data_IF_595971040428
#
_entry.id   IF_595971040428
#
_cell.length_a   1.000
_cell.length_b   1.000
_cell.length_c   1.000
_cell.angle_alpha   90.00
_cell.angle_beta   90.00
_cell.angle_gamma   90.00
#
_symmetry.space_group_name_H-M   'P 1'
#
loop_
_entity.id
_entity.type
_entity.pdbx_description
1 polymer ?
#
# COMPACT_ATOMS: atom_id res chain seq x y z
N UNK A 1 71.88 44.40 -46.98
CA UNK A 1 72.14 43.64 -45.74
C UNK A 1 70.99 43.73 -44.74
N UNK A 2 70.55 42.56 -44.53
CA UNK A 2 69.31 42.30 -43.25
C UNK A 2 69.20 42.83 -41.98
N UNK A 3 68.05 43.52 -42.47
CA UNK A 3 67.74 43.99 -40.75
C UNK A 3 65.94 43.39 -40.17
N UNK A 4 65.75 42.38 -39.58
CA UNK A 4 64.28 42.06 -38.89
C UNK A 4 64.09 43.11 -38.17
N UNK A 5 62.94 43.32 -38.05
CA UNK A 5 62.05 43.73 -36.72
C UNK A 5 60.54 43.31 -36.24
N UNK A 6 60.48 42.76 -35.32
CA UNK A 6 59.77 42.10 -34.57
C UNK A 6 58.95 42.72 -34.00
N UNK A 7 57.57 42.50 -34.19
CA UNK A 7 56.58 43.22 -33.33
C UNK A 7 55.11 43.05 -33.46
N UNK A 8 54.81 42.35 -31.87
CA UNK A 8 53.69 41.72 -31.15
C UNK A 8 52.33 42.50 -30.83
N UNK A 9 51.09 42.11 -31.31
CA UNK A 9 49.64 41.96 -30.46
C UNK A 9 49.80 43.25 -29.81
N UNK A 10 48.38 43.91 -30.41
CA UNK A 10 47.55 44.50 -29.59
C UNK A 10 46.25 44.95 -30.11
N UNK A 11 45.19 44.51 -28.99
CA UNK A 11 43.57 44.61 -29.19
C UNK A 11 43.09 45.76 -29.68
N UNK A 12 42.03 46.06 -29.83
CA UNK A 12 40.82 47.08 -29.75
C UNK A 12 39.61 47.70 -31.25
N UNK A 13 38.64 47.35 -30.13
CA UNK A 13 37.42 47.72 -30.57
C UNK A 13 36.87 48.48 -31.65
N UNK A 14 35.63 48.30 -32.51
CA UNK A 14 33.86 49.31 -32.42
C UNK A 14 33.21 48.25 -33.28
N UNK A 15 31.82 48.95 -32.63
CA UNK A 15 30.63 48.52 -33.06
C UNK A 15 29.98 48.91 -34.38
N UNK A 16 29.61 48.06 -35.14
CA UNK A 16 27.95 48.68 -35.77
C UNK A 16 26.63 48.24 -35.19
N UNK A 17 25.83 49.04 -35.02
CA UNK A 17 24.26 49.24 -35.23
C UNK A 17 23.97 49.33 -36.31
N UNK A 18 22.30 48.81 -36.06
CA UNK A 18 21.83 48.68 -37.50
C UNK A 18 20.25 47.86 -38.36
N UNK A 19 19.51 47.97 -37.81
CA UNK A 19 17.95 48.23 -38.07
C UNK A 19 17.04 46.81 -37.89
N UNK A 20 15.92 46.98 -37.15
CA UNK A 20 14.60 46.33 -37.22
C UNK A 20 13.81 46.55 -38.59
N UNK A 21 12.84 45.62 -38.53
CA UNK A 21 11.18 46.25 -37.98
C UNK A 21 10.74 44.76 -36.60
N UNK A 22 9.47 46.06 -36.09
CA UNK A 22 8.90 45.58 -35.04
C UNK A 22 8.39 43.73 -35.52
N UNK A 23 7.77 43.33 -34.49
CA UNK A 23 6.61 42.61 -34.19
C UNK A 23 6.51 42.23 -32.95
N UNK A 24 5.51 43.05 -31.91
CA UNK A 24 4.80 42.32 -30.66
C UNK A 24 3.82 41.55 -30.37
N UNK A 25 2.90 40.48 -30.32
CA UNK A 25 2.36 40.36 -29.37
C UNK A 25 3.04 39.86 -28.09
N UNK A 26 3.32 40.12 -27.29
CA UNK A 26 2.51 39.77 -25.76
C UNK A 26 2.70 38.66 -25.72
N UNK A 27 3.77 37.36 -25.64
CA UNK A 27 3.62 36.51 -25.16
C UNK A 27 3.78 36.81 -23.34
N UNK A 28 2.65 37.35 -22.30
CA UNK A 28 2.85 37.58 -21.62
C UNK A 28 3.43 35.85 -20.75
N UNK A 29 4.39 35.90 -19.80
CA UNK A 29 5.27 35.13 -19.74
C UNK A 29 4.05 34.82 -17.95
N UNK A 30 3.31 33.87 -17.96
CA UNK A 30 2.21 33.51 -17.32
C UNK A 30 3.33 33.35 -15.97
N UNK A 31 3.44 33.51 -15.03
CA UNK A 31 3.90 33.24 -14.25
C UNK A 31 3.65 32.21 -13.16
N UNK A 32 3.97 30.57 -13.09
CA UNK A 32 3.68 29.37 -12.42
C UNK A 32 3.43 30.23 -11.30
N UNK A 33 1.93 30.11 -10.72
CA UNK A 33 1.43 29.85 -9.11
C UNK A 33 2.17 29.43 -8.42
N UNK A 34 3.18 29.90 -7.47
CA UNK A 34 3.98 28.89 -6.88
C UNK A 34 3.24 28.65 -5.26
N UNK A 35 2.95 28.03 -4.67
CA UNK A 35 2.79 27.92 -3.34
C UNK A 35 3.89 28.58 -1.87
N UNK A 36 3.34 28.95 -1.17
CA UNK A 36 4.45 29.91 0.19
C UNK A 36 4.94 28.49 0.47
N UNK A 37 6.10 28.87 1.14
CA UNK A 37 6.56 27.83 2.55
C UNK A 37 5.64 27.81 3.29
N UNK A 38 5.05 26.34 3.69
CA UNK A 38 4.09 26.03 5.03
C UNK A 38 4.56 26.30 6.11
N UNK A 39 3.50 27.23 6.99
CA UNK A 39 3.41 27.93 8.04
C UNK A 39 2.15 27.94 8.29
N UNK A 40 1.95 26.70 9.56
CA UNK A 40 0.99 26.73 10.41
C UNK A 40 0.16 27.16 11.16
N UNK A 41 1.13 27.97 11.56
CA UNK A 41 0.93 29.53 12.46
C UNK A 41 -0.58 29.86 11.93
N UNK A 42 -0.29 29.98 10.46
CA UNK A 42 -1.62 31.17 9.57
C UNK A 42 -2.64 30.35 9.29
N UNK A 43 -2.80 29.10 9.66
CA UNK A 43 -4.19 27.83 9.54
C UNK A 43 -5.31 28.49 10.35
N UNK A 44 -6.16 28.54 9.61
CA UNK A 44 -7.40 28.60 10.97
C UNK A 44 -8.67 27.72 10.21
N UNK A 45 -8.46 26.61 11.56
CA UNK A 45 -8.07 26.19 12.72
C UNK A 45 -6.43 25.87 12.10
N UNK A 46 -5.42 26.15 13.49
CA UNK A 46 -4.12 25.85 13.47
C UNK A 46 -4.05 24.19 13.68
N UNK A 47 -5.04 23.90 13.68
CA UNK A 47 -4.91 22.09 13.99
C UNK A 47 -6.63 21.54 13.64
N UNK A 48 -6.31 20.24 12.77
CA UNK A 48 -7.08 19.72 12.66
C UNK A 48 -8.12 19.39 13.62
N UNK A 49 -7.75 18.69 14.68
CA UNK A 49 -8.71 18.38 15.59
C UNK A 49 -9.72 19.61 15.82
N UNK A 50 -9.59 20.86 15.70
CA UNK A 50 -10.57 22.40 15.46
C UNK A 50 -11.87 22.01 14.39
N UNK A 51 -11.37 21.28 13.79
CA UNK A 51 -12.37 20.99 12.62
C UNK A 51 -13.67 20.17 12.96
N UNK A 52 -14.58 20.37 12.57
CA UNK A 52 -16.08 19.93 12.61
C UNK A 52 -16.49 19.31 11.40
N UNK A 53 -15.66 18.09 11.05
CA UNK A 53 -15.61 17.83 9.72
C UNK A 53 -16.90 16.79 9.36
N UNK A 54 -17.82 16.58 8.37
CA UNK A 54 -18.94 15.66 8.37
C UNK A 54 -17.90 14.46 8.05
N UNK A 55 -16.55 14.56 7.19
CA UNK A 55 -16.05 13.12 6.87
C UNK A 55 -14.62 13.62 7.57
N UNK A 56 -13.21 13.16 6.73
CA UNK A 56 -11.86 12.97 7.83
C UNK A 56 -11.41 14.20 7.38
N UNK A 57 -9.99 14.69 7.37
CA UNK A 57 -9.00 15.82 7.55
C UNK A 57 -8.47 15.68 6.22
N UNK A 58 -8.28 16.48 5.51
CA UNK A 58 -7.44 16.45 4.45
C UNK A 58 -6.66 18.14 4.68
N UNK A 59 -5.69 18.57 3.38
CA UNK A 59 -5.30 19.96 2.95
C UNK A 59 -5.65 20.55 2.33
N UNK A 60 -6.03 22.33 2.01
CA UNK A 60 -6.10 23.01 1.30
C UNK A 60 -5.04 23.08 0.45
N UNK A 61 -5.36 23.57 -1.10
CA UNK A 61 -4.55 23.83 -2.24
C UNK A 61 -3.25 23.55 -2.21
N UNK A 62 -2.50 24.40 -0.96
CA UNK A 62 -1.07 24.49 -1.03
C UNK A 62 -0.61 23.25 -0.03
N UNK A 63 -1.34 22.03 -0.13
CA UNK A 63 -1.01 21.12 1.23
C UNK A 63 -1.02 21.34 2.41
N UNK A 64 -0.86 23.07 2.78
CA UNK A 64 -0.56 23.26 4.29
C UNK A 64 -1.45 23.04 5.52
N UNK A 65 -2.55 23.61 4.89
CA UNK A 65 -3.88 23.76 6.19
C UNK A 65 -4.71 22.90 6.36
N UNK A 66 -5.00 22.52 7.42
CA UNK A 66 -6.11 21.42 7.71
C UNK A 66 -7.43 22.26 7.43
N UNK A 67 -8.05 21.10 6.32
CA UNK A 67 -9.34 21.38 5.89
C UNK A 67 -10.77 20.03 5.51
N UNK A 68 -11.77 20.37 5.57
CA UNK A 68 -12.49 18.97 5.82
C UNK A 68 -11.76 18.84 4.82
N UNK A 69 -12.01 16.98 4.43
CA UNK A 69 -12.11 16.26 3.48
C UNK A 69 -14.14 16.39 2.57
N UNK A 70 -14.21 15.99 1.23
CA UNK A 70 -15.35 16.04 0.75
C UNK A 70 -15.56 14.67 0.93
N UNK A 71 -17.20 14.34 1.65
CA UNK A 71 -17.70 13.61 1.58
C UNK A 71 -18.07 13.04 0.29
N UNK A 72 -19.05 11.39 0.18
CA UNK A 72 -19.63 11.16 -1.07
C UNK A 72 -20.22 11.91 -1.50
N UNK A 73 -20.37 11.82 -2.76
CA UNK A 73 -21.30 12.81 -3.43
C UNK A 73 -21.24 14.37 -3.61
N UNK A 74 -20.36 14.94 -3.03
CA UNK A 74 -19.70 16.22 -2.62
C UNK A 74 -18.92 16.87 -3.81
N UNK A 75 -19.02 17.73 -4.44
CA UNK A 75 -18.14 18.59 -5.36
C UNK A 75 -16.60 18.60 -5.08
N UNK A 76 -15.85 18.37 -6.32
CA UNK A 76 -14.27 18.25 -5.78
C UNK A 76 -13.48 18.74 -7.28
N UNK A 77 -12.64 19.17 -6.89
CA UNK A 77 -11.44 19.22 -7.69
C UNK A 77 -11.18 20.59 -8.24
N UNK A 78 -11.23 21.06 -9.83
CA UNK A 78 -11.58 22.13 -10.06
C UNK A 78 -9.61 22.29 -9.91
N UNK A 79 -8.94 24.12 -10.64
CA UNK A 79 -7.66 24.12 -10.86
C UNK A 79 -7.33 24.14 -9.23
N UNK A 80 -6.41 22.96 -9.24
CA UNK A 80 -5.12 22.65 -7.39
C UNK A 80 -5.93 22.41 -6.66
N UNK A 81 -6.81 22.12 -6.86
CA UNK A 81 -8.26 21.45 -6.00
C UNK A 81 -8.83 22.42 -5.41
N UNK A 82 -9.19 23.26 -5.42
CA UNK A 82 -9.55 24.54 -4.90
C UNK A 82 -11.40 24.20 -4.56
N UNK A 83 -12.16 23.30 -5.09
CA UNK A 83 -13.12 22.99 -4.90
C UNK A 83 -13.13 22.05 -3.93
N UNK A 84 -12.58 21.36 -3.42
CA UNK A 84 -11.69 20.61 -2.30
C UNK A 84 -11.14 19.09 -2.77
N UNK A 85 -10.65 18.28 -2.12
CA UNK A 85 -10.19 16.71 -2.04
C UNK A 85 -11.75 15.82 -1.40
N UNK A 86 -11.32 14.69 -2.04
CA UNK A 86 -12.38 13.79 -1.61
C UNK A 86 -11.78 13.48 -0.24
N UNK A 87 -12.97 12.98 0.73
CA UNK A 87 -11.78 11.72 1.73
C UNK A 87 -11.58 10.59 1.47
N UNK A 88 -11.09 10.32 2.53
CA UNK A 88 -10.46 8.76 2.45
C UNK A 88 -11.19 7.26 2.02
N UNK A 89 -10.91 7.04 0.71
CA UNK A 89 -11.71 6.08 0.34
C UNK A 89 -12.44 6.29 -0.77
N UNK A 90 -12.87 7.71 -1.22
CA UNK A 90 -13.15 8.55 -2.49
C UNK A 90 -11.76 8.67 -3.37
N UNK A 91 -12.37 8.97 -4.48
CA UNK A 91 -12.23 9.83 -5.77
C UNK A 91 -12.90 10.66 -6.56
N UNK A 92 -11.98 11.60 -6.80
CA UNK A 92 -13.03 12.58 -7.45
C UNK A 92 -13.40 12.01 -8.76
N UNK A 93 -14.11 11.75 -9.54
CA UNK A 93 -14.95 11.53 -10.78
C UNK A 93 -15.06 12.81 -11.52
N UNK A 94 -14.58 12.86 -12.93
CA UNK A 94 -14.81 14.21 -13.28
C UNK A 94 -16.04 13.55 -14.65
N UNK A 95 -16.66 14.75 -14.75
CA UNK A 95 -18.28 14.24 -16.34
C UNK A 95 -17.60 14.63 -17.82
N UNK A 96 -17.60 13.56 -18.43
CA UNK A 96 -16.44 13.66 -19.81
C UNK A 96 -17.28 14.91 -20.73
N UNK A 97 -18.00 15.51 -19.75
CA UNK A 97 -18.96 16.63 -20.87
C UNK A 97 -18.57 17.96 -20.84
N UNK A 98 -17.58 18.43 -20.85
CA UNK A 98 -17.18 19.91 -20.63
C UNK A 98 -15.48 20.39 -21.65
N UNK A 99 -16.03 20.69 -22.14
CA UNK A 99 -14.98 21.34 -23.37
C UNK A 99 -14.00 22.58 -22.75
N UNK A 100 -13.66 22.44 -21.85
CA UNK A 100 -12.89 23.42 -21.22
C UNK A 100 -11.65 22.50 -20.11
N UNK A 101 -10.09 22.39 -20.26
CA UNK A 101 -9.09 21.38 -19.56
C UNK A 101 -9.03 22.17 -18.23
N UNK A 102 -9.64 23.36 -18.07
CA UNK A 102 -8.73 24.48 -16.91
C UNK A 102 -9.98 24.08 -15.63
N UNK A 103 -11.18 23.96 -15.57
CA UNK A 103 -12.28 23.71 -14.75
C UNK A 103 -12.96 22.57 -14.53
N UNK A 104 -11.88 21.41 -14.37
CA UNK A 104 -12.34 20.35 -14.76
C UNK A 104 -13.40 19.68 -12.93
N UNK A 105 -14.78 19.76 -12.95
CA UNK A 105 -14.88 20.16 -11.56
C UNK A 105 -15.86 18.79 -11.62
N UNK A 106 -14.99 17.86 -10.27
CA UNK A 106 -16.06 16.09 -10.30
C UNK A 106 -16.70 16.43 -9.20
N UNK A 107 -17.02 14.98 -8.84
CA UNK A 107 -17.91 14.42 -7.70
C UNK A 107 -17.46 12.87 -6.80
N UNK A 108 -17.19 13.54 -6.03
CA UNK A 108 -16.16 12.39 -4.80
C UNK A 108 -17.51 10.98 -4.83
N UNK A 109 -16.89 9.93 -5.34
CA UNK A 109 -17.64 8.52 -5.29
C UNK A 109 -16.62 7.48 -4.50
N UNK A 110 -17.62 6.61 -3.91
CA UNK A 110 -16.66 5.85 -3.17
C UNK A 110 -16.11 5.08 -4.07
N UNK A 111 -14.55 4.92 -4.10
CA UNK A 111 -13.91 3.77 -4.72
C UNK A 111 -14.12 2.73 -3.40
N UNK A 112 -15.14 1.86 -4.66
CA UNK A 112 -14.99 0.35 -4.39
C UNK A 112 -13.98 0.07 -4.93
N UNK A 113 -13.07 0.17 -4.60
CA UNK A 113 -11.92 -0.73 -5.19
C UNK A 113 -12.19 -2.37 -4.81
N UNK A 114 -12.81 -2.98 -5.71
CA UNK A 114 -11.91 -4.33 -5.01
C UNK A 114 -10.37 -4.22 -4.92
N UNK A 115 -10.00 -3.85 -3.99
CA UNK A 115 -8.79 -4.22 -3.94
C UNK A 115 -8.14 -4.98 -4.77
N UNK A 116 -7.02 -4.70 -5.84
CA UNK A 116 -7.01 -5.48 -7.50
C UNK A 116 -6.84 -6.74 -6.34
N UNK A 117 -7.92 -7.79 -6.86
CA UNK A 117 -7.64 -8.80 -6.63
C UNK A 117 -6.32 -9.21 -6.38
N UNK A 118 -5.47 -9.25 -5.72
CA UNK A 118 -4.25 -9.44 -5.29
C UNK A 118 -4.74 -11.38 -6.05
N UNK A 119 -4.41 -11.64 -7.22
CA UNK A 119 -5.19 -12.82 -7.07
C UNK A 119 -4.89 -14.03 -6.52
N UNK A 120 -5.61 -14.26 -5.62
CA UNK A 120 -5.09 -15.32 -4.54
C UNK A 120 -5.10 -16.61 -5.80
N UNK A 121 -4.52 -17.11 -5.42
CA UNK A 121 -4.89 -18.98 -5.40
C UNK A 121 -5.76 -19.12 -4.64
N UNK A 122 -6.48 -20.19 -4.85
CA UNK A 122 -7.45 -20.90 -4.27
C UNK A 122 -7.49 -20.45 -2.86
N UNK A 123 -7.97 -21.13 -1.36
CA UNK A 123 -7.93 -21.45 -0.60
C UNK A 123 -7.24 -22.73 -0.24
N UNK A 124 -6.54 -22.36 0.75
CA UNK A 124 -5.65 -24.13 1.25
C UNK A 124 -6.87 -24.51 1.95
N UNK A 125 -7.80 -25.63 0.90
CA UNK A 125 -8.82 -26.47 1.85
C UNK A 125 -8.36 -28.05 2.38
N UNK A 126 -8.94 -28.24 2.47
CA UNK A 126 -8.79 -30.32 2.91
C UNK A 126 -8.91 -30.83 1.68
N UNK A 127 -9.92 -30.08 1.22
CA UNK A 127 -10.13 -31.06 0.26
C UNK A 127 -9.59 -30.78 -1.16
N UNK A 128 -8.91 -29.23 -1.53
CA UNK A 128 -8.12 -28.53 -2.35
C UNK A 128 -6.78 -29.34 -2.50
N UNK A 129 -6.63 -29.51 -1.55
CA UNK A 129 -4.62 -30.09 -1.41
C UNK A 129 -4.64 -31.73 -1.18
N UNK A 130 -5.74 -31.92 -0.91
CA UNK A 130 -5.60 -33.54 -1.12
C UNK A 130 -5.80 -33.90 -2.68
N UNK A 131 -6.67 -33.24 -3.18
CA UNK A 131 -6.87 -33.49 -5.18
C UNK A 131 -5.66 -32.44 -5.65
N UNK A 132 -5.02 -31.64 -5.20
CA UNK A 132 -3.88 -31.26 -5.76
C UNK A 132 -2.46 -31.29 -5.07
N UNK A 133 -2.00 -32.44 -4.79
CA UNK A 133 -0.83 -32.11 -3.63
C UNK A 133 0.69 -30.96 -3.91
N UNK A 134 0.58 -30.52 -5.40
CA UNK A 134 1.52 -29.46 -5.69
C UNK A 134 1.61 -27.88 -5.96
N UNK A 135 -0.37 -27.89 -5.88
CA UNK A 135 -1.05 -26.70 -6.42
C UNK A 135 -0.35 -25.50 -5.42
N UNK A 136 -0.53 -24.47 -5.70
CA UNK A 136 0.03 -22.96 -5.23
C UNK A 136 -1.72 -22.80 -4.76
N UNK A 137 -1.87 -23.22 -3.33
CA UNK A 137 -3.38 -22.33 -2.63
C UNK A 137 -2.82 -20.85 -1.68
N UNK A 138 -4.20 -20.48 -1.15
CA UNK A 138 -3.74 -19.08 -0.53
C UNK A 138 -4.31 -19.34 1.07
N UNK A 139 -2.77 -19.77 1.89
CA UNK A 139 -2.83 -20.09 3.68
C UNK A 139 -3.37 -18.93 4.23
N UNK A 140 -4.06 -18.39 3.69
CA UNK A 140 -4.56 -17.04 4.65
C UNK A 140 -4.93 -16.93 6.07
N UNK A 141 -6.09 -18.57 6.02
CA UNK A 141 -6.64 -18.37 7.30
C UNK A 141 -5.84 -19.72 7.96
N UNK A 142 -4.88 -20.65 7.28
CA UNK A 142 -4.22 -21.97 7.59
C UNK A 142 -2.75 -21.81 7.87
N UNK A 143 -2.55 -20.25 7.82
CA UNK A 143 -1.11 -20.54 8.62
C UNK A 143 -0.77 -19.86 9.60
N UNK A 144 0.46 -20.93 10.36
CA UNK A 144 0.55 -20.19 11.85
C UNK A 144 1.20 -18.88 11.74
N UNK A 145 2.11 -18.20 10.71
CA UNK A 145 2.35 -17.36 10.63
C UNK A 145 2.56 -16.45 9.44
N UNK A 146 2.20 -15.17 9.88
CA UNK A 146 2.01 -14.07 8.80
C UNK A 146 3.36 -13.36 8.27
N UNK A 147 3.55 -13.79 6.79
CA UNK A 147 5.09 -13.24 6.18
C UNK A 147 4.41 -12.19 5.77
N UNK A 148 5.03 -10.79 5.82
CA UNK A 148 4.75 -9.57 5.36
C UNK A 148 4.83 -9.25 3.70
N UNK A 149 5.86 -9.94 3.14
CA UNK A 149 6.28 -10.46 1.68
C UNK A 149 5.10 -10.93 0.80
N UNK A 150 4.23 -11.68 1.55
CA UNK A 150 3.45 -12.78 1.03
C UNK A 150 1.89 -12.24 0.99
N UNK A 151 1.58 -10.60 1.18
CA UNK A 151 1.02 -9.86 1.84
C UNK A 151 -0.66 -10.67 2.09
N UNK A 152 -1.54 -10.86 1.92
CA UNK A 152 -3.01 -10.38 1.85
C UNK A 152 -3.45 -12.66 2.57
N UNK A 153 -2.89 -13.26 1.03
CA UNK A 153 -3.11 -14.55 0.62
C UNK A 153 -2.20 -15.29 1.48
N UNK A 154 -0.91 -15.13 1.47
CA UNK A 154 -0.04 -15.80 2.27
C UNK A 154 0.26 -17.40 1.34
N UNK A 155 0.67 -17.41 0.21
CA UNK A 155 0.70 -18.44 -0.61
C UNK A 155 1.89 -19.34 -0.11
N UNK A 156 1.65 -20.71 -0.20
CA UNK A 156 2.09 -21.32 -0.55
C UNK A 156 1.60 -22.84 -1.14
N UNK A 157 2.50 -23.69 -1.42
CA UNK A 157 2.29 -25.63 -1.83
C UNK A 157 1.22 -26.09 -1.18
N UNK A 158 0.40 -26.84 -1.31
CA UNK A 158 -0.57 -27.71 -0.80
C UNK A 158 0.79 -28.58 -0.37
N UNK A 159 1.88 -29.10 -0.87
CA UNK A 159 2.81 -29.97 0.00
C UNK A 159 2.95 -29.21 0.93
N UNK A 160 2.93 -28.54 1.53
CA UNK A 160 3.51 -27.99 2.80
C UNK A 160 2.47 -27.72 3.52
N UNK A 161 1.01 -28.12 3.04
CA UNK A 161 0.41 -28.29 4.23
C UNK A 161 0.04 -29.76 5.33
N UNK A 162 0.05 -29.47 6.50
CA UNK A 162 -0.26 -30.90 7.10
C UNK A 162 -1.34 -31.20 7.80
N UNK A 163 -1.99 -32.11 8.01
CA UNK A 163 -2.83 -31.96 9.01
C UNK A 163 -2.78 -32.63 10.53
N UNK A 164 -2.96 -31.34 11.53
CA UNK A 164 -2.62 -31.66 12.60
C UNK A 164 -3.92 -32.22 13.68
N UNK A 165 -3.68 -33.50 14.11
CA UNK A 165 -4.83 -34.26 14.83
C UNK A 165 -4.28 -33.70 16.36
N UNK A 166 -5.31 -33.60 17.29
CA UNK A 166 -4.96 -33.41 18.75
C UNK A 166 -4.58 -35.12 19.54
N UNK A 167 -3.69 -35.02 20.13
CA UNK A 167 -2.81 -36.38 20.56
C UNK A 167 -4.61 -36.79 21.80
N UNK A 168 -4.54 -37.85 21.41
CA UNK A 168 -5.73 -38.87 22.80
C UNK A 168 -5.21 -38.42 24.25
N UNK A 169 -5.62 -37.01 24.65
CA UNK A 169 -5.14 -36.75 26.08
C UNK A 169 -6.62 -36.62 26.38
N UNK A 170 -7.12 -37.59 26.83
CA UNK A 170 -8.93 -37.29 27.33
C UNK A 170 -9.51 -36.66 28.39
N UNK A 171 -8.61 -35.96 29.31
CA UNK A 171 -8.27 -35.66 30.11
C UNK A 171 -9.12 -33.11 30.08
N UNK A 172 -10.32 -33.92 30.53
CA UNK A 172 -10.92 -32.11 30.78
C UNK A 172 -10.78 -31.71 32.18
N UNK A 173 -9.50 -30.40 31.98
CA UNK A 173 -9.36 -29.52 32.73
C UNK A 173 -10.07 -28.32 33.23
N UNK A 174 -10.48 -27.53 33.95
CA UNK A 174 -11.39 -26.29 34.17
C UNK A 174 -9.81 -25.47 33.72
N UNK A 175 -10.10 -24.42 33.53
CA UNK A 175 -8.96 -23.45 33.37
C UNK A 175 -8.30 -23.08 34.61
N UNK A 176 -8.99 -23.32 35.73
CA UNK A 176 -8.57 -22.73 37.01
C UNK A 176 -8.05 -24.06 37.80
N UNK A 177 -7.64 -25.27 37.44
CA UNK A 177 -7.13 -26.08 37.50
C UNK A 177 -5.43 -25.89 37.00
N UNK A 178 -4.55 -25.65 37.66
CA UNK A 178 -3.26 -25.55 37.41
C UNK A 178 -2.39 -26.86 36.90
N UNK A 179 -2.86 -27.44 38.33
CA UNK A 179 -2.53 -28.98 38.25
C UNK A 179 -2.63 -29.94 37.32
N UNK A 180 -4.26 -29.90 36.61
CA UNK A 180 -4.78 -30.41 35.89
C UNK A 180 -4.14 -29.84 34.64
N UNK A 181 -4.34 -29.04 34.39
CA UNK A 181 -3.52 -27.92 33.12
C UNK A 181 -2.02 -28.62 33.03
N UNK A 182 -1.41 -28.86 33.71
CA UNK A 182 0.23 -28.98 34.03
C UNK A 182 0.14 -30.61 33.28
N UNK A 183 -0.74 -31.65 34.55
CA UNK A 183 -0.62 -33.20 33.52
C UNK A 183 -1.16 -33.48 32.15
N UNK A 184 -2.43 -32.48 31.48
CA UNK A 184 -2.44 -32.45 30.16
C UNK A 184 -1.18 -31.71 29.47
N UNK A 185 -0.59 -31.05 29.71
CA UNK A 185 0.63 -30.83 29.27
C UNK A 185 1.88 -31.21 28.87
N UNK A 186 2.02 -32.34 30.14
CA UNK A 186 2.96 -32.82 29.96
C UNK A 186 2.69 -34.69 29.17
N UNK A 187 1.36 -34.64 29.00
CA UNK A 187 0.55 -36.18 27.98
C UNK A 187 0.69 -35.43 26.99
N UNK A 188 0.33 -34.46 26.13
CA UNK A 188 0.60 -33.56 24.66
C UNK A 188 2.21 -33.73 24.91
N UNK A 189 3.11 -33.43 25.62
CA UNK A 189 4.60 -33.57 25.34
C UNK A 189 4.99 -35.22 25.13
N UNK A 190 4.76 -35.90 25.96
CA UNK A 190 4.90 -37.42 25.65
C UNK A 190 4.75 -37.52 24.05
N UNK A 191 3.74 -37.54 23.71
CA UNK A 191 2.82 -37.45 22.58
C UNK A 191 3.90 -37.35 21.02
N UNK A 192 4.32 -35.81 21.53
CA UNK A 192 5.30 -35.18 20.45
C UNK A 192 6.57 -35.63 20.24
N UNK A 193 7.04 -36.30 21.40
CA UNK A 193 8.28 -37.03 21.38
C UNK A 193 8.69 -38.35 20.90
N UNK A 194 7.58 -38.50 20.52
CA UNK A 194 7.57 -40.47 20.09
C UNK A 194 7.84 -40.58 18.56
N UNK A 195 9.27 -41.04 18.01
CA UNK A 195 9.39 -40.69 16.67
C UNK A 195 8.17 -41.38 16.27
N UNK A 196 7.12 -42.22 15.76
CA UNK A 196 6.51 -42.51 15.03
C UNK A 196 4.80 -42.06 15.17
N UNK A 197 4.55 -41.35 16.08
CA UNK A 197 2.88 -40.91 16.68
C UNK A 197 2.52 -39.64 15.28
N UNK A 198 1.86 -40.08 14.21
CA UNK A 198 1.38 -39.08 13.24
C UNK A 198 0.45 -37.77 13.57
N UNK A 199 1.36 -36.82 14.25
CA UNK A 199 0.31 -35.65 14.69
C UNK A 199 0.41 -34.73 14.06
N UNK A 200 1.01 -34.76 12.85
CA UNK A 200 1.59 -34.55 11.46
C UNK A 200 1.22 -35.34 10.22
N UNK A 201 -0.15 -35.31 9.05
CA UNK A 201 0.08 -35.98 7.72
C UNK A 201 0.27 -35.26 6.63
N UNK A 202 1.24 -35.58 5.75
CA UNK A 202 1.72 -35.19 4.68
C UNK A 202 0.25 -35.39 3.62
N UNK A 203 0.02 -36.66 3.77
CA UNK A 203 -1.64 -37.25 2.69
C UNK A 203 -2.68 -36.65 3.52
N UNK A 204 -3.55 -36.26 3.42
CA UNK A 204 -4.90 -35.58 3.53
C UNK A 204 -5.51 -36.56 3.55
N UNK A 205 -6.14 -37.50 4.33
CA UNK A 205 -6.78 -38.73 4.47
C UNK A 205 -8.61 -37.71 4.38
N UNK A 206 -9.20 -38.82 3.66
CA UNK A 206 -10.39 -38.39 3.49
C UNK A 206 -11.57 -38.07 4.98
N UNK A 207 -11.02 -39.22 5.97
CA UNK A 207 -11.98 -39.13 7.18
C UNK A 207 -11.46 -38.78 8.39
N UNK A 208 -10.36 -37.71 8.20
CA UNK A 208 -9.70 -37.99 9.75
C UNK A 208 -9.80 -36.72 10.38
N UNK A 209 -10.64 -36.25 11.80
CA UNK A 209 -10.45 -35.03 12.67
C UNK A 209 -9.47 -34.63 12.60
N UNK A 210 -9.03 -33.18 12.02
CA UNK A 210 -7.89 -32.68 12.07
C UNK A 210 -7.37 -31.05 11.71
N UNK A 211 -6.91 -30.47 12.28
CA UNK A 211 -7.14 -29.18 11.69
C UNK A 211 -5.76 -28.97 10.44
N UNK A 212 -6.45 -28.20 9.74
CA UNK A 212 -5.19 -28.12 8.63
C UNK A 212 -4.13 -26.93 8.76
N UNK A 213 -2.79 -27.02 8.95
CA UNK A 213 -1.71 -25.97 8.97
C UNK A 213 -1.02 -26.14 7.92
N UNK A 214 -0.75 -24.88 7.54
CA UNK A 214 -0.10 -24.71 6.15
C UNK A 214 1.38 -24.00 6.11
N UNK A 215 2.48 -23.99 5.98
CA UNK A 215 3.71 -23.21 6.01
C UNK A 215 3.83 -22.67 5.13
N UNK A 216 4.04 -21.13 5.24
CA UNK A 216 4.49 -20.38 3.99
C UNK A 216 5.65 -19.99 4.48
N UNK A 217 6.57 -19.96 3.19
CA UNK A 217 8.07 -19.63 3.20
C UNK A 217 8.48 -18.31 3.71
N UNK A 218 10.00 -18.23 4.18
CA UNK A 218 10.36 -17.13 4.28
C UNK A 218 10.78 -16.31 3.42
N UNK A 219 10.55 -14.66 3.67
CA UNK A 219 11.18 -13.68 2.22
C UNK A 219 12.59 -13.93 2.28
N UNK A 220 12.21 -13.92 0.86
CA UNK A 220 13.81 -14.03 -0.25
C UNK A 220 14.70 -13.19 0.79
N UNK A 221 14.72 -11.63 1.41
CA UNK A 221 15.02 -11.32 2.02
C UNK A 221 15.08 -10.80 3.86
N UNK A 222 14.25 -11.20 4.27
CA UNK A 222 14.09 -11.74 5.85
C UNK A 222 15.80 -11.68 6.66
N UNK A 223 17.29 -11.63 6.10
CA UNK A 223 18.01 -11.72 6.80
C UNK A 223 19.10 -10.66 7.20
N UNK A 224 18.47 -9.67 8.44
CA UNK A 224 19.28 -8.03 8.91
C UNK A 224 19.25 -8.63 10.30
#
# INVERSE_FOLDING_TARGET
MLIVFVGTFLLGALETTGNSPAQDPAHQHLKALHCPPCERVHCSPRTALRLRCKGGVTTGVCGCCPVCAKAEAESCGGAWDYLGKCDQGLVCVFEESGQDKTERTGVCKAVIEPLESESCHPECTKEFCRDNPTKICSARLVSLERRACQGSCQHTSCSACVLVTPPPCPQPCPASDQSCLQHFGKCVHNHLQLPNQPVCHHNIPSNTEGLLVCLVPDCPHASK
#
